data_IF_112706673910
#
_entry.id   IF_112706673910
#
_cell.length_a   1.000
_cell.length_b   1.000
_cell.length_c   1.000
_cell.angle_alpha   90.00
_cell.angle_beta   90.00
_cell.angle_gamma   90.00
#
_symmetry.space_group_name_H-M   'P 1'
#
loop_
_entity.id
_entity.type
_entity.pdbx_description
1 polymer ?
#
# COMPACT_ATOMS: atom_id res chain seq x y z
N UNK A 1 7.87 10.25 5.67
CA UNK A 1 6.38 9.86 5.22
C UNK A 1 5.31 10.38 6.58
N UNK A 2 5.47 10.33 7.77
CA UNK A 2 4.26 11.07 8.66
C UNK A 2 3.89 12.14 8.59
N UNK A 3 4.90 13.44 8.38
CA UNK A 3 3.93 14.88 7.64
C UNK A 3 2.71 14.65 7.04
N UNK A 4 3.43 13.82 5.78
CA UNK A 4 1.88 13.34 4.63
C UNK A 4 0.86 12.70 5.08
N UNK A 5 0.63 11.99 5.86
CA UNK A 5 0.29 11.32 6.73
C UNK A 5 -0.73 11.94 7.50
N UNK A 6 -0.46 12.92 8.36
CA UNK A 6 -1.09 13.81 8.70
C UNK A 6 -2.23 14.57 7.85
N UNK A 7 -1.16 15.46 7.01
CA UNK A 7 -1.53 16.23 6.29
C UNK A 7 -3.33 15.58 5.14
N UNK A 8 -3.08 14.32 4.66
CA UNK A 8 -3.93 13.28 4.26
C UNK A 8 -5.10 12.60 5.37
N UNK A 9 -4.83 12.53 6.98
CA UNK A 9 -5.79 12.73 7.53
C UNK A 9 -6.83 13.82 8.39
N UNK A 10 -6.16 14.78 8.07
CA UNK A 10 -6.70 16.39 8.02
C UNK A 10 -7.71 16.70 7.16
N UNK A 11 -7.60 15.65 5.46
CA UNK A 11 -8.65 16.04 4.76
C UNK A 11 -9.47 14.56 4.79
N UNK A 12 -9.29 13.97 5.89
CA UNK A 12 -10.40 13.08 6.20
C UNK A 12 -10.27 11.49 5.03
N UNK A 13 -8.75 11.46 4.74
CA UNK A 13 -8.32 9.91 4.26
C UNK A 13 -8.34 9.22 5.16
N UNK A 14 -8.49 7.85 5.22
CA UNK A 14 -8.37 6.72 6.04
C UNK A 14 -7.11 5.82 5.24
N UNK A 15 -6.19 5.56 6.31
CA UNK A 15 -4.77 4.87 6.06
C UNK A 15 -5.12 3.48 5.91
N UNK A 16 -4.91 2.51 4.65
CA UNK A 16 -4.40 1.39 5.05
C UNK A 16 -3.42 0.63 4.79
N UNK A 17 -2.57 -0.31 5.35
CA UNK A 17 -1.10 0.00 5.79
C UNK A 17 -0.94 -1.65 6.50
N UNK A 18 0.27 -2.25 5.91
CA UNK A 18 0.99 -3.66 6.42
C UNK A 18 1.34 -4.03 7.97
N UNK A 19 1.42 -2.45 8.66
CA UNK A 19 2.32 -2.04 9.99
C UNK A 19 3.74 -2.61 9.78
N UNK A 20 4.42 -2.79 8.82
CA UNK A 20 5.63 -2.74 9.12
C UNK A 20 6.55 -1.75 9.58
N UNK A 21 8.10 -1.71 10.01
CA UNK A 21 9.19 -1.01 10.73
C UNK A 21 9.21 -0.18 9.01
N UNK A 22 9.45 1.13 9.68
CA UNK A 22 9.61 1.94 8.79
C UNK A 22 8.31 2.68 8.18
N UNK A 23 8.10 2.86 6.36
CA UNK A 23 7.32 3.46 5.81
C UNK A 23 5.84 3.40 6.45
N UNK A 24 5.72 1.70 6.87
CA UNK A 24 4.49 2.27 7.24
C UNK A 24 4.00 2.18 8.96
N UNK A 25 5.20 2.34 9.39
CA UNK A 25 5.04 3.24 10.76
C UNK A 25 5.24 4.45 10.71
N UNK A 26 5.39 4.76 9.72
CA UNK A 26 5.61 6.80 9.61
C UNK A 26 4.44 7.12 9.37
N UNK A 27 3.65 6.28 8.60
CA UNK A 27 2.16 6.97 7.78
C UNK A 27 1.59 6.20 9.12
N UNK A 28 1.54 5.26 9.63
CA UNK A 28 0.62 4.68 10.90
C UNK A 28 0.61 5.76 11.63
N UNK A 29 1.78 6.30 12.31
CA UNK A 29 2.27 7.81 13.36
C UNK A 29 1.52 8.77 12.70
N UNK A 30 0.90 9.12 11.65
CA UNK A 30 0.56 10.25 11.11
C UNK A 30 -0.92 10.22 10.63
N UNK A 31 -1.57 8.58 10.79
CA UNK A 31 -3.18 8.86 10.80
C UNK A 31 -3.66 8.39 11.79
N UNK A 32 -4.61 8.80 11.97
CA UNK A 32 -5.96 8.71 12.85
C UNK A 32 -6.86 7.08 12.73
N UNK A 33 -7.13 7.24 11.42
CA UNK A 33 -8.13 6.62 10.98
C UNK A 33 -7.52 5.53 10.18
N UNK A 34 -7.68 4.42 10.67
CA UNK A 34 -6.47 3.21 10.09
C UNK A 34 -6.75 1.43 10.18
N UNK A 35 -6.73 0.93 9.33
CA UNK A 35 -6.87 -0.34 8.85
C UNK A 35 -5.07 -1.17 8.89
N UNK A 36 -4.54 -1.90 9.91
CA UNK A 36 -3.52 -2.26 9.60
C UNK A 36 -3.14 -4.33 9.55
N UNK A 37 -4.17 -3.98 8.03
CA UNK A 37 -3.45 -5.55 7.93
C UNK A 37 -2.54 -6.59 7.92
N UNK A 38 -2.29 -7.41 9.09
CA UNK A 38 -1.57 -8.15 9.56
C UNK A 38 -1.37 -9.71 8.88
N UNK A 39 -0.09 -10.82 8.78
CA UNK A 39 -0.52 -11.77 7.89
C UNK A 39 -1.37 -13.01 8.56
N UNK A 40 -1.64 -13.03 9.56
CA UNK A 40 -2.94 -13.17 10.50
C UNK A 40 -4.53 -12.86 9.61
N UNK A 41 -4.79 -11.88 9.12
CA UNK A 41 -5.77 -10.87 8.67
C UNK A 41 -6.31 -11.86 7.21
N UNK A 42 -5.21 -12.49 6.81
CA UNK A 42 -4.90 -13.10 5.05
C UNK A 42 -5.97 -14.27 5.31
N UNK A 43 -7.20 -13.69 4.25
CA UNK A 43 -8.04 -14.56 3.96
C UNK A 43 -7.59 -15.64 2.92
N UNK A 44 -8.29 -16.56 2.74
CA UNK A 44 -7.90 -18.03 1.75
C UNK A 44 -7.99 -17.22 0.48
N UNK A 45 -8.63 -16.21 -0.14
CA UNK A 45 -9.30 -15.65 -0.88
C UNK A 45 -8.32 -14.54 -1.50
N UNK A 46 -7.99 -13.80 -0.29
CA UNK A 46 -7.32 -13.02 -0.56
C UNK A 46 -5.41 -13.41 -0.84
N UNK A 47 -5.11 -14.69 -0.50
CA UNK A 47 -4.02 -15.42 -0.82
C UNK A 47 -4.06 -15.88 -2.32
N UNK A 48 -5.24 -16.56 -2.94
CA UNK A 48 -5.87 -16.86 -4.06
C UNK A 48 -5.10 -15.79 -5.02
N UNK A 49 -5.80 -14.52 -4.80
CA UNK A 49 -5.81 -13.30 -5.57
C UNK A 49 -4.16 -12.64 -5.79
N UNK A 50 -3.24 -12.93 -4.78
CA UNK A 50 -1.76 -13.31 -4.14
C UNK A 50 -0.74 -13.67 -5.46
N UNK A 51 -1.33 -15.00 -5.40
CA UNK A 51 -0.54 -16.44 -6.00
C UNK A 51 -0.94 -15.81 -7.39
N UNK A 52 -1.81 -15.12 -8.32
CA UNK A 52 -2.31 -15.84 -9.19
C UNK A 52 -1.26 -14.32 -10.13
N UNK A 53 -1.07 -13.14 -8.77
CA UNK A 53 0.04 -11.87 -9.81
C UNK A 53 1.43 -12.55 -9.12
N UNK A 54 1.82 -13.27 -8.59
CA UNK A 54 3.16 -13.24 -7.78
C UNK A 54 3.91 -13.71 -8.83
N UNK A 55 5.07 -13.11 -9.42
CA UNK A 55 6.06 -14.07 -10.32
C UNK A 55 6.49 -15.50 -9.87
N UNK A 56 6.53 -15.85 -8.74
CA UNK A 56 7.01 -17.12 -8.95
C UNK A 56 6.40 -17.43 -7.34
N UNK A 57 5.34 -17.78 -7.54
CA UNK A 57 4.31 -18.33 -6.29
C UNK A 57 4.63 -19.92 -5.81
N UNK A 58 5.63 -20.30 -6.81
CA UNK A 58 5.74 -21.73 -6.45
C UNK A 58 6.94 -22.00 -5.23
N UNK A 59 7.23 -20.93 -4.59
CA UNK A 59 8.58 -20.34 -4.14
C UNK A 59 8.16 -19.80 -3.02
N UNK A 60 6.81 -19.35 -2.97
CA UNK A 60 6.56 -19.20 -1.56
C UNK A 60 5.47 -20.06 -0.81
N UNK A 61 6.41 -20.36 1.00
CA UNK A 61 6.15 -21.16 1.74
C UNK A 61 4.49 -20.19 1.84
N UNK A 62 3.75 -20.66 3.56
CA UNK A 62 2.67 -20.11 3.92
C UNK A 62 2.53 -19.39 4.56
N UNK A 63 3.74 -18.91 5.10
CA UNK A 63 4.19 -17.42 6.36
C UNK A 63 4.44 -16.27 4.95
N UNK A 64 5.07 -16.69 3.31
CA UNK A 64 5.41 -15.34 2.90
C UNK A 64 3.86 -15.50 1.40
N UNK A 65 3.11 -16.85 1.38
CA UNK A 65 1.82 -16.87 1.26
C UNK A 65 0.87 -15.57 1.93
N UNK A 66 0.65 -15.36 3.24
CA UNK A 66 -0.03 -14.75 3.79
C UNK A 66 0.75 -13.32 3.77
N UNK A 67 2.07 -13.27 3.97
CA UNK A 67 3.01 -12.66 2.75
C UNK A 67 2.17 -11.47 2.45
N UNK A 68 1.55 -11.60 1.25
CA UNK A 68 0.77 -11.22 0.38
C UNK A 68 -0.17 -11.11 -0.17
N UNK A 69 -0.99 -11.77 0.53
CA UNK A 69 -2.69 -12.56 0.90
C UNK A 69 -2.58 -11.11 1.92
N UNK A 70 -2.35 -10.36 2.76
CA UNK A 70 -2.93 -9.02 3.42
C UNK A 70 -2.26 -8.17 2.79
N UNK A 71 -1.11 -8.02 1.94
CA UNK A 71 -1.30 -6.64 0.79
C UNK A 71 -2.26 -7.08 -0.02
N UNK A 72 -2.84 -7.87 -0.44
CA UNK A 72 -3.82 -7.67 -1.63
C UNK A 72 -5.20 -6.99 -0.45
N UNK A 73 -5.19 -7.30 0.81
CA UNK A 73 -6.30 -6.61 1.76
C UNK A 73 -6.11 -5.37 2.15
N UNK A 74 -4.24 -5.02 2.18
CA UNK A 74 -4.40 -3.11 1.91
C UNK A 74 -5.24 -2.71 0.46
N UNK A 75 -4.76 -3.30 -0.65
CA UNK A 75 -5.54 -2.26 -1.89
C UNK A 75 -6.66 -2.82 -2.16
N UNK A 76 -7.45 -3.89 -1.63
CA UNK A 76 -8.57 -4.36 -2.04
C UNK A 76 -9.89 -4.02 -0.84
N UNK A 77 -9.46 -3.77 0.41
CA UNK A 77 -9.92 -3.76 1.29
C UNK A 77 -10.65 -5.17 1.88
N UNK A 78 -11.30 -5.61 3.15
CA UNK A 78 -11.33 -6.76 4.02
C UNK A 78 -12.43 -7.54 3.18
N UNK A 79 -13.26 -6.86 2.52
CA UNK A 79 -14.44 -7.62 1.25
C UNK A 79 -13.77 -7.55 -0.18
N UNK A 80 -12.40 -7.50 -0.23
CA UNK A 80 -11.73 -7.57 -1.55
C UNK A 80 -12.11 -6.34 -3.19
N UNK A 81 -13.50 -5.78 -2.82
CA UNK A 81 -14.14 -5.15 -3.63
C UNK A 81 -14.13 -3.50 -3.35
N UNK A 82 -13.56 -3.09 -1.95
CA UNK A 82 -13.60 -1.61 -1.97
C UNK A 82 -12.11 -1.13 -2.15
N UNK A 83 -11.61 -0.89 -3.20
CA UNK A 83 -10.02 -0.39 -3.05
C UNK A 83 -9.74 0.63 -2.72
N UNK A 84 -8.39 0.64 -2.67
CA UNK A 84 -7.64 2.01 -2.06
C UNK A 84 -8.22 3.13 -2.99
N UNK A 85 -7.87 4.40 -2.93
CA UNK A 85 -8.22 5.41 -4.04
C UNK A 85 -6.73 5.84 -4.66
N UNK A 86 -5.68 5.71 -3.65
CA UNK A 86 -4.17 5.68 -4.36
C UNK A 86 -3.31 4.80 -3.28
N UNK A 87 -2.43 4.46 -3.95
CA UNK A 87 -0.78 3.67 -3.21
C UNK A 87 0.11 4.85 -3.17
N UNK A 88 0.47 4.68 -1.83
CA UNK A 88 1.90 6.00 -1.38
C UNK A 88 3.11 4.79 -0.91
N UNK A 89 3.84 4.65 -2.13
CA UNK A 89 4.79 3.89 -1.78
C UNK A 89 6.32 4.39 -1.89
N UNK A 90 7.18 3.68 -1.35
CA UNK A 90 8.97 3.99 -1.02
C UNK A 90 9.38 3.00 -1.79
N UNK A 91 9.96 2.65 -3.11
CA UNK A 91 11.03 1.73 -3.34
C UNK A 91 12.19 1.59 -3.57
N UNK A 92 13.40 1.30 -3.33
CA UNK A 92 14.92 1.57 -3.73
C UNK A 92 14.64 1.90 -5.13
N UNK A 93 14.96 2.55 -5.63
CA UNK A 93 15.70 2.90 -7.13
C UNK A 93 14.11 2.72 -8.30
N UNK A 94 12.66 3.12 -7.38
CA UNK A 94 11.71 2.96 -7.81
C UNK A 94 11.17 1.24 -8.56
N UNK A 95 11.64 0.75 -8.09
CA UNK A 95 11.53 -0.48 -8.73
C UNK A 95 10.55 -1.43 -7.91
N UNK A 96 9.55 -2.07 -8.58
CA UNK A 96 8.93 -3.54 -7.89
C UNK A 96 9.46 -4.36 -7.34
N UNK A 97 10.01 -4.72 -6.25
CA UNK A 97 10.66 -5.68 -5.97
C UNK A 97 10.39 -5.77 -4.39
N UNK A 98 10.47 -7.31 -3.95
CA UNK A 98 10.38 -7.79 -3.00
C UNK A 98 8.74 -7.65 -2.16
N UNK A 99 8.06 -7.81 -0.91
CA UNK A 99 7.12 -7.69 -0.50
C UNK A 99 6.45 -7.00 -0.73
N UNK A 100 7.00 -5.15 -0.93
CA UNK A 100 6.32 -4.30 -1.94
C UNK A 100 5.41 -4.51 -3.69
N UNK A 101 6.25 -5.13 -3.87
CA UNK A 101 5.63 -5.41 -5.80
C UNK A 101 4.98 -5.92 -5.82
N UNK A 102 4.12 -7.13 -4.97
CA UNK A 102 3.09 -7.54 -5.41
C UNK A 102 1.57 -6.63 -5.06
N UNK A 103 1.99 -5.65 -3.70
CA UNK A 103 1.37 -4.51 -4.13
C UNK A 103 0.99 -3.90 -4.82
N UNK A 104 1.84 -3.53 -5.47
CA UNK A 104 2.01 -2.37 -6.84
C UNK A 104 1.33 -2.81 -8.08
N UNK A 105 2.05 -4.39 -8.16
CA UNK A 105 1.33 -4.88 -9.15
C UNK A 105 0.00 -4.85 -9.16
N UNK A 106 -0.57 -5.58 -7.83
CA UNK A 106 -2.46 -5.22 -8.03
C UNK A 106 -2.73 -3.87 -7.97
N UNK A 107 -2.65 -2.83 -7.81
CA UNK A 107 -2.83 -2.05 -7.57
C UNK A 107 -2.55 -1.40 -9.06
N UNK A 108 -1.86 -1.53 -9.54
CA UNK A 108 -1.67 -1.48 -11.29
C UNK A 108 -2.70 -2.37 -12.39
N UNK A 109 -3.10 -3.23 -11.71
CA UNK A 109 -3.84 -4.07 -12.81
C UNK A 109 -5.37 -3.67 -11.96
N UNK A 110 -5.00 -3.27 -10.98
CA UNK A 110 -6.33 -2.94 -11.07
C UNK A 110 -6.86 -1.20 -10.85
N UNK A 111 -5.74 -0.52 -11.99
CA UNK A 111 -5.81 0.66 -12.23
C UNK A 111 -5.83 2.05 -11.81
N UNK A 112 -5.65 1.46 -9.94
CA UNK A 112 -5.26 2.77 -9.13
C UNK A 112 -4.13 3.37 -9.13
N UNK A 113 -4.21 4.90 -8.88
CA UNK A 113 -2.68 5.27 -8.93
C UNK A 113 -1.74 5.34 -7.81
N UNK A 114 -0.59 5.09 -8.26
CA UNK A 114 0.17 4.89 -7.48
C UNK A 114 1.41 6.07 -7.29
N UNK A 115 1.18 6.28 -6.39
CA UNK A 115 3.11 7.79 -6.11
C UNK A 115 4.22 7.11 -5.28
N UNK A 116 4.53 7.25 -6.01
CA UNK A 116 6.27 6.31 -5.89
C UNK A 116 7.54 7.44 -5.55
N UNK A 117 7.14 7.46 -3.99
CA UNK A 117 7.88 8.88 -3.43
C UNK A 117 9.68 8.63 -4.19
N UNK A 118 9.89 7.46 -4.69
CA UNK A 118 11.40 7.77 -5.03
C UNK A 118 11.59 8.56 -5.98
N UNK A 119 10.23 8.56 -6.93
CA UNK A 119 10.07 9.44 -8.39
C UNK A 119 9.99 10.70 -7.77
N UNK A 120 11.13 11.65 -8.51
CA UNK A 120 10.69 13.06 -8.55
C UNK A 120 9.53 14.00 -8.98
N UNK A 121 8.89 13.31 -9.42
CA UNK A 121 7.62 13.75 -10.71
C UNK A 121 6.58 13.28 -9.56
N UNK A 122 6.62 12.09 -9.33
CA UNK A 122 5.65 11.84 -8.02
C UNK A 122 5.52 12.10 -7.01
N UNK A 123 7.01 12.64 -6.30
CA UNK A 123 6.73 13.64 -5.23
C UNK A 123 6.33 15.38 -5.64
N UNK A 124 6.53 15.75 -7.01
CA UNK A 124 6.04 17.09 -7.15
C UNK A 124 4.44 17.03 -7.42
N UNK A 125 4.13 15.72 -7.46
CA UNK A 125 2.27 15.53 -8.15
C UNK A 125 1.73 15.48 -6.78
N UNK A 126 2.39 14.86 -5.62
CA UNK A 126 1.82 14.75 -4.33
C UNK A 126 2.54 16.16 -3.76
N UNK A 127 3.26 16.45 -4.00
CA UNK A 127 3.07 18.39 -3.29
C UNK A 127 1.95 19.00 -3.61
N UNK A 128 1.90 19.05 -4.58
CA UNK A 128 0.70 20.12 -5.81
C UNK A 128 -0.58 19.49 -5.06
N UNK A 129 -0.78 18.39 -5.20
CA UNK A 129 -2.47 17.90 -5.04
C UNK A 129 -2.77 17.86 -3.68
N UNK A 130 -1.81 17.50 -2.92
CA UNK A 130 -2.26 16.95 -1.07
C UNK A 130 -1.70 17.95 -0.04
N UNK A 131 -0.28 18.29 -0.37
CA UNK A 131 0.23 19.12 0.64
C UNK A 131 0.65 21.34 0.38
N UNK A 132 -0.05 21.00 -0.89
CA UNK A 132 -0.53 22.65 -1.05
C UNK A 132 -1.20 22.81 -1.16
N UNK A 133 -1.16 23.76 0.25
CA UNK A 133 -2.36 25.03 1.00
C UNK A 133 -2.29 26.47 0.36
N UNK A 134 -3.05 26.05 -0.86
CA UNK A 134 -3.71 27.40 -1.86
C UNK A 134 -4.15 28.08 -0.04
N UNK A 135 -3.25 29.27 0.24
CA UNK A 135 -3.37 30.48 1.49
C UNK A 135 -4.65 30.33 1.91
#
# INVERSE_FOLDING_TARGET
MTRIARILDGKGYTLRSGGAEGADTAFANGASKKEIFRPKDATPEAIKIAMEIHPAPQHCNDYVKKLHGRNVLIILGQDLITPVEFVMAWTPGGKKIGGTGLGLRLAEREDIKIYNLFDKDHLVEVHERFLNEEK
#
